data_IF_179615798264
#
_entry.id   IF_179615798264
#
_cell.length_a   1.000
_cell.length_b   1.000
_cell.length_c   1.000
_cell.angle_alpha   90.00
_cell.angle_beta   90.00
_cell.angle_gamma   90.00
#
_symmetry.space_group_name_H-M   'P 1'
#
loop_
_entity.id
_entity.type
_entity.pdbx_description
1 polymer ?
#
# COMPACT_ATOMS: atom_id res chain seq x y z
N UNK A 1 14.69 -2.81 -4.56
CA UNK A 1 13.87 -2.34 -5.51
C UNK A 1 14.21 -0.95 -6.41
N UNK A 2 15.21 0.03 -5.38
CA UNK A 2 15.47 1.18 -5.49
C UNK A 2 16.48 1.48 -7.01
N UNK A 3 16.61 0.79 -7.57
CA UNK A 3 17.25 1.44 -9.14
C UNK A 3 16.13 0.97 -10.06
N UNK A 4 15.96 -0.37 -9.49
CA UNK A 4 14.81 -1.02 -10.86
C UNK A 4 13.21 0.04 -10.81
N UNK A 5 12.74 0.29 -9.97
CA UNK A 5 11.68 1.17 -9.68
C UNK A 5 11.65 2.55 -9.83
N UNK A 6 12.58 3.10 -9.92
CA UNK A 6 12.54 4.57 -10.72
C UNK A 6 13.11 4.55 -12.01
N UNK A 7 13.60 3.36 -12.41
CA UNK A 7 13.76 3.24 -13.72
C UNK A 7 12.90 2.98 -14.77
N UNK A 8 11.77 1.80 -13.80
CA UNK A 8 10.66 1.59 -14.61
C UNK A 8 9.62 2.67 -14.19
N UNK A 9 9.33 3.60 -13.81
CA UNK A 9 8.76 4.18 -13.26
C UNK A 9 8.78 5.69 -14.37
N UNK A 10 9.92 6.01 -14.59
CA UNK A 10 11.15 6.75 -15.59
C UNK A 10 10.93 6.39 -17.06
N UNK A 11 11.01 5.14 -17.21
CA UNK A 11 10.66 4.26 -18.40
C UNK A 11 9.24 4.63 -18.78
N UNK A 12 7.87 4.04 -17.88
CA UNK A 12 6.83 4.46 -18.29
C UNK A 12 6.26 5.88 -18.74
N UNK A 13 6.53 7.06 -17.82
CA UNK A 13 6.67 8.46 -18.29
C UNK A 13 7.10 8.99 -19.34
N UNK A 14 7.78 8.47 -19.76
CA UNK A 14 8.84 9.00 -21.05
C UNK A 14 8.24 8.07 -22.35
N UNK A 15 7.77 7.56 -22.10
CA UNK A 15 6.88 6.71 -23.25
C UNK A 15 5.71 7.69 -23.91
N UNK A 16 5.47 8.30 -22.90
CA UNK A 16 4.34 9.35 -23.37
C UNK A 16 4.78 10.51 -23.74
N UNK A 17 6.07 10.92 -24.09
CA UNK A 17 7.00 12.17 -24.51
C UNK A 17 7.58 12.17 -26.18
N UNK A 18 7.26 12.47 -26.75
CA UNK A 18 7.98 12.65 -27.83
C UNK A 18 9.61 12.64 -27.98
N UNK A 19 9.87 12.06 -28.74
CA UNK A 19 11.83 11.88 -28.72
C UNK A 19 12.17 11.10 -27.45
N UNK A 20 11.60 10.02 -26.85
CA UNK A 20 11.70 8.95 -25.41
C UNK A 20 11.11 7.73 -26.04
N UNK A 21 11.03 7.39 -27.42
CA UNK A 21 10.00 6.11 -27.27
C UNK A 21 11.39 4.93 -27.54
N UNK A 22 12.35 5.14 -27.74
CA UNK A 22 13.62 4.03 -27.53
C UNK A 22 14.14 4.30 -26.02
N UNK A 23 13.97 4.87 -24.86
CA UNK A 23 14.63 4.49 -23.80
C UNK A 23 14.61 3.50 -23.26
N UNK A 24 15.99 2.91 -22.94
CA UNK A 24 16.12 1.01 -22.41
C UNK A 24 16.73 1.35 -20.45
N UNK A 25 16.14 0.81 -19.98
CA UNK A 25 16.29 0.93 -18.66
C UNK A 25 17.82 0.76 -18.65
N UNK A 26 18.69 0.90 -19.31
CA UNK A 26 20.41 1.15 -19.11
C UNK A 26 20.73 1.81 -19.75
N UNK A 27 20.19 2.45 -20.90
CA UNK A 27 20.37 4.01 -21.69
C UNK A 27 20.07 5.09 -20.26
N UNK A 28 18.74 5.23 -19.92
CA UNK A 28 18.12 5.77 -18.86
C UNK A 28 19.39 5.95 -17.54
N UNK A 29 19.43 4.62 -16.96
CA UNK A 29 20.37 4.53 -15.77
C UNK A 29 21.72 5.48 -16.02
N UNK A 30 22.52 4.88 -17.64
CA UNK A 30 23.35 6.00 -17.89
C UNK A 30 23.34 7.29 -17.02
N UNK A 31 22.21 7.28 -18.30
CA UNK A 31 22.18 9.37 -18.17
C UNK A 31 21.73 9.92 -16.63
N UNK A 32 20.85 8.96 -15.59
CA UNK A 32 21.04 10.01 -14.47
C UNK A 32 22.52 9.25 -13.98
N UNK A 33 22.96 8.90 -13.53
CA UNK A 33 23.98 8.48 -13.15
C UNK A 33 25.50 9.73 -13.53
N UNK A 34 25.05 10.18 -15.23
CA UNK A 34 25.65 11.21 -15.57
C UNK A 34 25.73 12.29 -14.77
N UNK A 35 23.89 12.80 -15.33
CA UNK A 35 23.67 13.59 -14.98
C UNK A 35 23.84 13.94 -13.38
N UNK A 36 23.67 12.86 -12.09
CA UNK A 36 22.82 13.34 -11.03
C UNK A 36 24.04 12.59 -9.82
N UNK A 37 24.68 11.53 -10.30
CA UNK A 37 25.52 10.22 -9.96
C UNK A 37 25.17 9.24 -9.48
N UNK A 38 25.88 8.27 -8.77
CA UNK A 38 25.12 6.85 -8.40
C UNK A 38 23.54 7.53 -7.80
N UNK A 39 23.51 8.37 -6.80
CA UNK A 39 22.68 8.77 -5.33
C UNK A 39 22.00 8.87 -6.50
N UNK A 40 21.75 9.79 -7.40
CA UNK A 40 20.59 9.49 -8.34
C UNK A 40 19.55 8.68 -8.33
N UNK A 41 20.08 7.40 -8.43
CA UNK A 41 19.14 6.03 -8.67
C UNK A 41 18.60 5.67 -7.06
N UNK A 42 18.95 6.65 -6.09
CA UNK A 42 18.35 5.90 -4.84
C UNK A 42 17.50 7.19 -4.43
N UNK A 43 17.01 8.56 -5.56
CA UNK A 43 15.82 9.33 -4.72
C UNK A 43 14.84 8.70 -4.95
N UNK A 44 13.95 8.88 -3.13
CA UNK A 44 12.67 8.35 -2.93
C UNK A 44 13.30 7.14 -1.95
N UNK A 45 14.31 6.54 -1.91
CA UNK A 45 14.51 5.65 -0.80
C UNK A 45 14.17 5.77 0.58
N UNK A 46 14.32 6.86 1.55
CA UNK A 46 13.31 6.64 2.73
C UNK A 46 12.12 7.15 2.23
N UNK A 47 10.97 7.28 1.54
CA UNK A 47 9.74 7.29 1.98
C UNK A 47 9.35 5.64 1.46
N UNK A 48 9.99 5.37 0.91
CA UNK A 48 9.62 3.71 0.40
C UNK A 48 10.52 2.70 1.88
N UNK A 49 11.51 3.29 2.56
CA UNK A 49 11.61 2.53 3.60
C UNK A 49 10.50 2.74 4.74
N UNK A 50 10.15 3.94 4.84
CA UNK A 50 8.65 4.02 5.79
C UNK A 50 7.60 3.22 5.29
N UNK A 51 7.18 3.62 4.18
CA UNK A 51 6.27 2.61 3.24
C UNK A 51 6.14 1.42 4.16
N UNK A 52 7.63 0.15 3.81
CA UNK A 52 8.01 -0.95 4.19
C UNK A 52 7.89 -1.60 5.29
N UNK A 53 8.58 -0.36 6.32
CA UNK A 53 8.10 -0.59 8.14
C UNK A 53 6.82 -0.10 8.12
N UNK A 54 6.09 0.75 7.81
CA UNK A 54 4.28 0.76 8.07
C UNK A 54 3.65 -0.20 8.15
N UNK A 55 3.88 -0.78 6.42
CA UNK A 55 3.36 -2.39 6.30
C UNK A 55 3.65 -3.56 6.90
N UNK A 56 4.83 -3.54 7.35
CA UNK A 56 5.72 -4.65 8.20
C UNK A 56 5.10 -4.71 9.26
N UNK A 57 5.14 -3.37 10.01
CA UNK A 57 4.36 -3.32 11.38
C UNK A 57 3.50 -3.71 11.71
N UNK A 58 2.07 -2.78 10.72
CA UNK A 58 0.74 -2.85 11.03
C UNK A 58 0.35 -4.47 11.36
N UNK A 59 1.05 -5.24 10.03
CA UNK A 59 0.56 -6.49 9.58
C UNK A 59 1.02 -7.30 11.45
N UNK A 60 2.26 -6.84 11.73
CA UNK A 60 2.73 -7.31 12.62
C UNK A 60 1.88 -7.35 14.02
N UNK A 61 1.87 -6.20 14.39
CA UNK A 61 1.22 -5.66 15.60
C UNK A 61 -0.31 -6.34 15.21
N UNK A 62 -0.74 -5.82 14.44
CA UNK A 62 -2.38 -6.54 14.45
C UNK A 62 -2.48 -8.37 14.69
N UNK A 63 -1.33 -8.72 14.05
CA UNK A 63 -1.40 -10.81 14.39
C UNK A 63 -1.10 -11.02 15.93
N UNK A 64 -0.08 -10.13 16.24
CA UNK A 64 0.03 -10.41 17.46
C UNK A 64 -0.82 -10.10 18.91
N UNK A 65 -1.55 -8.88 18.26
CA UNK A 65 -2.78 -8.71 19.20
C UNK A 65 -3.78 -9.46 19.11
N UNK A 66 -4.52 -10.07 18.12
CA UNK A 66 -5.02 -11.01 17.39
C UNK A 66 -4.53 -12.36 18.87
N UNK A 67 -3.30 -12.79 18.76
CA UNK A 67 -2.56 -14.05 19.01
C UNK A 67 -2.37 -14.24 20.41
N UNK A 68 -2.28 -12.89 20.98
CA UNK A 68 -2.67 -12.41 22.61
C UNK A 68 -3.52 -12.59 23.14
N UNK A 69 -4.53 -11.61 22.69
CA UNK A 69 -5.86 -11.57 23.27
C UNK A 69 -6.78 -12.66 22.81
N UNK A 70 -6.87 -13.12 21.75
CA UNK A 70 -8.31 -14.06 21.48
C UNK A 70 -7.46 -16.02 21.40
N UNK A 71 -6.23 -16.17 21.81
CA UNK A 71 -5.50 -17.62 22.24
C UNK A 71 -5.73 -18.17 21.35
N UNK A 72 -6.34 -17.51 19.77
CA UNK A 72 -6.61 -18.59 18.36
C UNK A 72 -5.47 -19.68 18.12
N UNK A 73 -4.44 -19.59 18.88
CA UNK A 73 -3.14 -20.17 18.64
C UNK A 73 -4.31 -21.71 19.42
N UNK A 74 -4.48 -21.73 20.32
CA UNK A 74 -5.09 -22.82 20.56
C UNK A 74 -6.08 -24.02 19.81
N UNK A 75 -6.95 -23.11 18.55
CA UNK A 75 -7.63 -24.30 17.71
C UNK A 75 -6.49 -24.90 16.83
N UNK A 76 -5.23 -24.78 16.73
CA UNK A 76 -4.33 -25.26 16.16
C UNK A 76 -4.08 -24.56 14.73
N UNK A 77 -4.08 -25.48 13.40
CA UNK A 77 -3.67 -24.74 11.81
C UNK A 77 -5.82 -23.97 11.47
N UNK A 78 -6.33 -24.01 12.34
CA UNK A 78 -7.40 -23.98 11.40
C UNK A 78 -8.13 -22.37 12.77
N UNK A 79 -7.32 -21.80 13.60
CA UNK A 79 -7.48 -20.87 14.38
C UNK A 79 -6.09 -20.09 13.91
N UNK A 80 -5.17 -20.60 13.51
CA UNK A 80 -4.37 -19.45 12.65
C UNK A 80 -4.68 -18.85 11.43
N UNK A 81 -5.74 -20.08 10.96
CA UNK A 81 -6.30 -18.80 9.70
C UNK A 81 -7.33 -18.14 10.07
N UNK A 82 -7.78 -18.50 11.23
CA UNK A 82 -8.89 -17.93 11.44
C UNK A 82 -8.45 -16.01 12.07
N UNK A 83 -7.52 -16.53 12.86
CA UNK A 83 -6.52 -14.75 13.32
C UNK A 83 -5.98 -14.30 12.29
N UNK A 84 -5.43 -14.58 11.46
CA UNK A 84 -5.09 -13.46 9.40
C UNK A 84 -6.02 -13.52 9.01
N UNK A 85 -7.50 -13.92 9.16
CA UNK A 85 -8.88 -13.50 8.70
C UNK A 85 -9.03 -11.71 9.62
N UNK A 86 -9.26 -12.25 11.04
CA UNK A 86 -9.75 -11.76 11.61
C UNK A 86 -8.42 -10.07 11.38
N UNK A 87 -7.35 -10.55 11.48
CA UNK A 87 -6.40 -9.50 11.90
C UNK A 87 -6.35 -8.42 10.11
N UNK A 88 -6.66 -9.29 8.85
CA UNK A 88 -6.98 -8.81 7.76
C UNK A 88 -7.75 -7.88 7.62
N UNK A 89 -9.26 -8.56 8.19
CA UNK A 89 -10.46 -7.67 7.98
C UNK A 89 -10.12 -6.27 9.78
N UNK A 90 -9.53 -6.88 10.39
CA UNK A 90 -9.93 -5.11 11.44
C UNK A 90 -8.15 -4.80 10.53
N UNK A 91 -7.54 -4.38 9.80
CA UNK A 91 -6.49 -3.76 9.70
C UNK A 91 -7.02 -2.74 8.45
N UNK A 92 -8.28 -3.12 8.12
CA UNK A 92 -9.46 -2.06 6.73
C UNK A 92 -10.08 -0.91 7.86
N UNK A 93 -9.92 -0.73 9.12
CA UNK A 93 -10.85 -0.15 9.59
C UNK A 93 -10.56 1.43 9.24
N UNK A 94 -9.02 1.33 8.92
CA UNK A 94 -8.55 2.65 8.71
C UNK A 94 -8.76 3.16 6.93
N UNK A 95 -10.05 2.52 6.58
CA UNK A 95 -10.60 2.70 5.06
C UNK A 95 -11.19 4.23 4.84
N UNK A 96 -11.75 4.56 5.88
CA UNK A 96 -12.03 6.29 5.55
C UNK A 96 -10.95 7.56 5.24
N UNK A 97 -10.16 6.42 6.25
CA UNK A 97 -8.26 7.59 5.46
C UNK A 97 -7.80 7.93 4.08
N UNK A 98 -7.97 6.31 3.85
CA UNK A 98 -7.89 5.63 2.63
C UNK A 98 -8.29 6.50 1.65
N UNK A 99 -9.75 6.52 1.80
CA UNK A 99 -10.97 7.01 0.93
C UNK A 99 -10.65 8.35 0.67
N UNK A 100 -10.79 9.20 2.00
CA UNK A 100 -10.02 10.70 1.82
C UNK A 100 -8.89 11.18 1.15
N UNK A 101 -7.92 10.00 1.05
CA UNK A 101 -6.67 10.63 0.39
C UNK A 101 -6.92 9.84 -1.21
N UNK A 102 -7.59 9.47 -1.19
CA UNK A 102 -7.81 8.65 -3.17
C UNK A 102 -8.75 9.95 -3.29
N UNK A 103 -9.97 10.01 -3.05
CA UNK A 103 -10.70 11.53 -3.09
C UNK A 103 -9.42 12.97 -3.43
N UNK A 104 -9.01 13.46 -2.19
CA UNK A 104 -7.96 14.15 -2.25
C UNK A 104 -6.64 14.11 -3.39
N UNK A 105 -6.14 12.99 -3.79
CA UNK A 105 -5.52 12.23 -5.07
C UNK A 105 -5.86 12.76 -6.42
N UNK A 106 -7.33 12.43 -6.38
CA UNK A 106 -7.84 12.69 -7.13
C UNK A 106 -8.42 14.28 -7.59
N UNK A 107 -8.68 15.19 -6.50
CA UNK A 107 -9.46 15.99 -6.75
C UNK A 107 -7.65 17.70 -7.44
N UNK A 108 -6.53 16.88 -6.65
CA UNK A 108 -5.04 17.27 -7.02
C UNK A 108 -4.69 16.81 -8.47
N UNK A 109 -4.85 15.62 -8.94
CA UNK A 109 -5.09 15.13 -10.26
C UNK A 109 -5.70 16.05 -11.31
N UNK A 110 -7.23 16.37 -11.20
CA UNK A 110 -7.67 16.96 -11.55
C UNK A 110 -7.36 18.77 -11.42
N UNK A 111 -6.52 19.07 -10.85
CA UNK A 111 -6.09 20.45 -10.96
C UNK A 111 -7.33 21.26 -9.75
N UNK A 112 -7.85 20.71 -8.86
CA UNK A 112 -9.04 21.25 -8.04
C UNK A 112 -7.66 21.32 -6.72
N UNK A 113 -8.40 22.65 -6.25
CA UNK A 113 -7.69 22.77 -4.79
C UNK A 113 -8.49 21.69 -4.03
N UNK A 114 -7.45 20.89 -2.95
CA UNK A 114 -7.68 20.00 -2.41
C UNK A 114 -8.42 20.22 -0.90
N UNK A 115 -9.72 19.59 -0.72
CA UNK A 115 -10.42 20.10 0.49
C UNK A 115 -9.51 19.71 2.12
N UNK A 116 -10.02 20.62 2.59
CA UNK A 116 -9.26 19.71 4.32
C UNK A 116 -10.05 18.69 4.70
N UNK A 117 -9.30 17.59 5.25
CA UNK A 117 -10.08 16.17 5.22
C UNK A 117 -11.18 16.32 6.04
N UNK A 118 -11.56 17.05 6.68
CA UNK A 118 -12.67 16.84 7.54
C UNK A 118 -13.72 17.36 6.15
N UNK A 119 -13.72 18.30 5.34
CA UNK A 119 -14.93 18.48 3.96
C UNK A 119 -14.93 17.51 3.23
N UNK A 120 -14.07 16.84 2.66
CA UNK A 120 -14.15 15.33 2.00
C UNK A 120 -14.64 14.18 3.17
N UNK A 121 -14.85 13.96 4.29
CA UNK A 121 -15.37 13.32 5.35
C UNK A 121 -17.01 14.00 5.08
N UNK A 122 -17.34 14.79 5.41
CA UNK A 122 -18.28 15.73 5.48
C UNK A 122 -19.10 15.56 4.24
N UNK A 123 -18.51 15.76 2.58
CA UNK A 123 -18.86 15.78 1.58
C UNK A 123 -19.86 13.98 1.31
N UNK A 124 -18.34 13.40 1.96
CA UNK A 124 -18.88 12.05 1.53
C UNK A 124 -19.78 11.24 2.28
N UNK A 125 -20.10 11.39 3.70
CA UNK A 125 -21.33 11.64 4.58
C UNK A 125 -22.48 12.06 4.05
N UNK A 126 -22.51 13.45 3.11
CA UNK A 126 -23.71 13.78 2.50
C UNK A 126 -24.07 13.21 1.17
N UNK A 127 -23.09 12.29 0.65
CA UNK A 127 -23.32 12.03 -0.72
C UNK A 127 -23.49 9.83 -0.09
N UNK A 128 -23.57 9.62 0.41
CA UNK A 128 -23.76 8.53 0.78
C UNK A 128 -23.34 8.05 2.25
N UNK A 129 -23.64 8.69 3.04
CA UNK A 129 -23.00 8.22 4.62
C UNK A 129 -22.21 7.52 4.66
N UNK A 130 -22.47 6.72 6.32
CA UNK A 130 -20.81 5.60 6.81
C UNK A 130 -20.52 5.09 5.91
N UNK A 131 -21.47 4.12 5.17
CA UNK A 131 -20.68 3.49 3.60
C UNK A 131 -20.07 4.01 2.30
N UNK A 132 -19.98 5.05 2.46
CA UNK A 132 -19.31 5.42 1.22
C UNK A 132 -18.26 6.31 1.48
N UNK A 133 -17.66 5.95 3.06
CA UNK A 133 -16.71 6.13 3.91
C UNK A 133 -15.87 4.49 3.72
N UNK A 134 -16.66 3.55 3.79
CA UNK A 134 -15.86 2.52 3.47
C UNK A 134 -15.98 2.11 1.63
N UNK A 135 -16.59 2.85 1.15
CA UNK A 135 -16.04 2.29 -0.69
C UNK A 135 -14.75 1.86 -0.80
N UNK A 136 -14.45 0.91 -1.11
CA UNK A 136 -13.03 0.14 -1.43
C UNK A 136 -12.95 -1.15 -0.23
N UNK A 137 -13.81 -1.07 0.95
CA UNK A 137 -13.03 -2.06 1.88
C UNK A 137 -13.10 -3.25 1.33
N UNK A 138 -14.19 -4.05 0.39
CA UNK A 138 -13.96 -5.23 0.12
C UNK A 138 -13.26 -5.60 -1.07
N UNK A 139 -12.62 -4.87 -2.05
CA UNK A 139 -11.28 -5.65 -2.36
C UNK A 139 -9.95 -5.48 -2.05
N UNK A 140 -10.11 -4.18 -0.81
CA UNK A 140 -8.75 -4.17 0.52
C UNK A 140 -9.23 -5.57 1.12
N UNK A 141 -10.03 -5.65 1.63
CA UNK A 141 -10.14 -7.14 2.40
C UNK A 141 -9.82 -8.36 1.96
N UNK A 142 -9.96 -8.96 0.77
CA UNK A 142 -9.57 -9.62 0.11
C UNK A 142 -8.12 -9.56 -0.42
N UNK A 143 -7.28 -8.27 -0.34
CA UNK A 143 -6.00 -8.40 -0.85
C UNK A 143 -5.47 -8.83 0.75
N UNK A 144 -5.81 -8.03 1.83
CA UNK A 144 -5.46 -7.83 3.06
C UNK A 144 -5.17 -9.55 3.67
N UNK A 145 -6.62 -10.33 3.32
CA UNK A 145 -6.88 -11.59 3.43
C UNK A 145 -5.91 -12.43 2.68
N UNK A 146 -5.81 -12.31 1.98
CA UNK A 146 -5.11 -13.28 1.29
C UNK A 146 -3.26 -12.95 1.45
N UNK A 147 -3.16 -11.53 1.46
CA UNK A 147 -1.31 -11.68 1.98
C UNK A 147 -0.64 -11.63 3.26
N UNK A 148 -2.16 -12.28 4.30
CA UNK A 148 -2.16 -12.18 5.73
C UNK A 148 -1.84 -14.17 6.18
N UNK A 149 -2.79 -14.98 4.66
CA UNK A 149 -3.15 -16.19 5.27
C UNK A 149 -1.74 -16.76 4.53
N UNK A 150 -1.42 -16.22 3.25
CA UNK A 150 -0.15 -16.82 2.36
C UNK A 150 1.27 -16.48 2.68
N UNK A 151 0.88 -14.96 3.66
CA UNK A 151 2.54 -14.74 3.95
C UNK A 151 2.91 -14.94 4.90
N UNK A 152 1.87 -15.21 6.19
CA UNK A 152 1.88 -15.59 7.65
C UNK A 152 1.59 -16.89 7.86
N UNK A 153 0.48 -17.65 7.46
CA UNK A 153 0.29 -18.73 7.86
C UNK A 153 0.72 -20.15 7.24
N UNK A 154 1.03 -19.63 6.10
CA UNK A 154 1.88 -20.72 5.63
C UNK A 154 3.08 -21.00 5.52
N UNK A 155 4.02 -19.77 6.12
CA UNK A 155 5.46 -19.88 6.67
C UNK A 155 5.38 -20.90 7.76
N UNK A 156 4.41 -20.72 8.69
CA UNK A 156 3.94 -21.23 10.08
C UNK A 156 3.84 -23.04 9.99
N UNK A 157 2.97 -22.85 8.69
CA UNK A 157 2.43 -24.03 8.74
C UNK A 157 3.77 -25.04 8.24
N UNK A 158 4.91 -24.64 7.51
CA UNK A 158 5.49 -25.54 6.76
C UNK A 158 7.07 -25.27 7.73
N UNK A 159 6.60 -24.80 8.95
CA UNK A 159 7.68 -24.90 9.81
C UNK A 159 9.02 -24.65 9.87
N UNK A 160 9.42 -23.41 8.74
CA UNK A 160 10.48 -22.31 8.78
C UNK A 160 10.06 -21.27 9.84
#
# INVERSE_FOLDING_TARGET
MTPTGLLFTSLNVNKSKPGHEHDTAISLAKDIVAKQGVQGLFVGIAPMAVRQASNWSSRSLFTELCRANLQLSRFGQMGEIGSGIIGGLGSCWNTPIETVRVLMQRDYSLGVEPKTFGGYVEEEMEKGGVPALFRGVTPRACQAVWQTVFMVVVPNLLGF
#
